data_IF_135022212136
#
_entry.id   IF_135022212136
#
_cell.length_a   1.000
_cell.length_b   1.000
_cell.length_c   1.000
_cell.angle_alpha   90.00
_cell.angle_beta   90.00
_cell.angle_gamma   90.00
#
_symmetry.space_group_name_H-M   'P 1'
#
loop_
_entity.id
_entity.type
_entity.pdbx_description
1 polymer ?
#
# COMPACT_ATOMS: atom_id res chain seq x y z
N UNK A 1 -53.93 7.48 -22.49
CA UNK A 1 -52.10 8.12 -21.73
C UNK A 1 -51.21 7.55 -22.51
N UNK A 2 -51.47 7.76 -23.37
CA UNK A 2 -49.75 8.05 -24.61
C UNK A 2 -49.64 9.25 -25.37
N UNK A 3 -48.58 9.87 -25.99
CA UNK A 3 -47.27 10.16 -26.41
C UNK A 3 -46.95 11.52 -26.54
N UNK A 4 -45.44 11.14 -26.23
CA UNK A 4 -44.12 11.24 -26.50
C UNK A 4 -43.15 11.49 -26.38
N UNK A 5 -41.94 10.60 -26.10
CA UNK A 5 -41.11 10.86 -25.99
C UNK A 5 -40.07 11.64 -26.74
N UNK A 6 -39.76 13.17 -27.46
CA UNK A 6 -39.22 13.70 -28.59
C UNK A 6 -37.54 12.98 -28.04
N UNK A 7 -36.73 12.18 -29.24
CA UNK A 7 -35.73 11.79 -29.18
C UNK A 7 -34.51 13.00 -29.63
N UNK A 8 -34.02 13.74 -29.02
CA UNK A 8 -33.51 14.80 -29.55
C UNK A 8 -32.24 13.93 -30.46
N UNK A 9 -32.67 14.02 -31.56
CA UNK A 9 -31.69 13.84 -32.84
C UNK A 9 -30.97 14.63 -33.17
N UNK A 10 -29.52 15.11 -32.71
CA UNK A 10 -28.19 15.76 -32.95
C UNK A 10 -28.40 15.27 -34.78
N UNK A 11 -28.42 16.45 -35.38
CA UNK A 11 -27.94 16.38 -36.95
C UNK A 11 -26.36 16.10 -36.90
N UNK A 12 -25.87 14.92 -37.47
CA UNK A 12 -24.36 15.21 -38.15
C UNK A 12 -24.39 15.30 -39.22
N UNK A 13 -25.70 15.72 -40.30
CA UNK A 13 -25.10 15.80 -41.49
C UNK A 13 -24.96 17.09 -41.57
N UNK A 14 -24.24 17.88 -41.22
CA UNK A 14 -23.39 19.09 -41.45
C UNK A 14 -22.41 19.68 -40.92
N UNK A 15 -21.52 18.19 -40.72
CA UNK A 15 -20.06 18.16 -40.25
C UNK A 15 -19.25 18.14 -40.98
N UNK A 16 -18.48 18.72 -41.62
CA UNK A 16 -17.21 19.01 -42.36
C UNK A 16 -16.21 17.89 -42.02
N UNK A 17 -15.51 17.05 -43.15
CA UNK A 17 -14.85 15.48 -42.43
C UNK A 17 -13.63 16.18 -41.93
N UNK A 18 -13.19 17.19 -42.02
CA UNK A 18 -12.19 17.98 -41.57
C UNK A 18 -12.20 18.32 -40.07
N UNK A 19 -13.34 18.53 -39.33
CA UNK A 19 -13.99 18.75 -38.11
C UNK A 19 -13.65 17.49 -37.47
N UNK A 20 -14.03 16.08 -37.80
CA UNK A 20 -13.68 14.76 -37.23
C UNK A 20 -12.79 14.45 -37.69
N UNK A 21 -11.89 14.68 -38.04
CA UNK A 21 -10.20 14.17 -37.86
C UNK A 21 -9.92 15.03 -37.35
N UNK A 22 -9.95 15.85 -36.59
CA UNK A 22 -9.52 16.93 -35.76
C UNK A 22 -9.75 16.04 -34.31
N UNK A 23 -11.18 15.81 -34.19
CA UNK A 23 -11.70 15.26 -33.04
C UNK A 23 -11.16 13.85 -32.87
N UNK A 24 -10.80 13.10 -34.01
CA UNK A 24 -9.96 11.68 -34.01
C UNK A 24 -8.71 11.66 -33.51
N UNK A 25 -8.12 12.57 -34.20
CA UNK A 25 -6.34 13.14 -33.73
C UNK A 25 -6.35 13.37 -32.38
N UNK A 26 -7.39 14.42 -31.65
CA UNK A 26 -7.58 14.77 -30.29
C UNK A 26 -7.86 13.45 -29.32
N UNK A 27 -8.35 12.32 -29.76
CA UNK A 27 -8.98 11.46 -28.93
C UNK A 27 -7.53 10.23 -29.01
N UNK A 28 -6.85 10.11 -29.96
CA UNK A 28 -5.76 9.17 -30.00
C UNK A 28 -4.57 10.30 -29.16
N UNK A 29 -4.46 11.63 -29.15
CA UNK A 29 -3.43 11.72 -28.32
C UNK A 29 -4.04 11.65 -26.92
N UNK A 30 -5.32 11.81 -26.40
CA UNK A 30 -5.47 11.40 -25.39
C UNK A 30 -5.12 9.96 -24.66
N UNK A 31 -5.18 8.84 -25.81
CA UNK A 31 -5.09 7.42 -25.23
C UNK A 31 -4.04 7.99 -25.34
N UNK A 32 -2.69 8.29 -25.68
CA UNK A 32 -1.55 7.93 -25.37
C UNK A 32 -1.07 8.83 -24.18
N UNK A 33 -1.52 9.86 -24.16
CA UNK A 33 -1.25 10.39 -22.23
C UNK A 33 -1.55 9.75 -21.68
N UNK A 34 -3.10 9.06 -21.53
CA UNK A 34 -3.35 8.02 -20.35
C UNK A 34 -1.70 7.13 -20.20
N UNK A 35 -1.85 6.72 -21.51
CA UNK A 35 -0.93 5.23 -21.35
C UNK A 35 0.36 5.62 -21.24
N UNK A 36 0.97 6.61 -20.87
CA UNK A 36 2.29 7.37 -20.79
C UNK A 36 2.08 7.49 -19.09
N UNK A 37 0.99 7.76 -18.47
CA UNK A 37 1.02 8.70 -17.05
C UNK A 37 0.94 7.07 -16.31
N UNK A 38 0.49 6.43 -17.00
CA UNK A 38 -0.15 4.31 -16.22
C UNK A 38 1.41 4.31 -16.06
N UNK A 39 2.08 4.02 -17.30
CA UNK A 39 3.48 3.50 -17.15
C UNK A 39 4.33 4.16 -16.34
N UNK A 40 4.30 5.37 -15.92
CA UNK A 40 5.37 6.32 -15.01
C UNK A 40 4.73 6.12 -13.68
N UNK A 41 3.31 6.31 -13.61
CA UNK A 41 2.66 5.60 -12.19
C UNK A 41 3.47 4.24 -11.75
N UNK A 42 3.83 3.27 -12.52
CA UNK A 42 4.06 1.94 -11.54
C UNK A 42 5.13 1.90 -11.49
N UNK A 43 5.99 3.06 -11.73
CA UNK A 43 7.33 3.20 -11.26
C UNK A 43 7.61 4.67 -10.41
N UNK A 44 7.10 4.99 -9.46
CA UNK A 44 6.90 5.48 -8.66
C UNK A 44 7.10 4.46 -7.21
N UNK A 45 8.33 4.31 -6.20
CA UNK A 45 8.10 2.92 -5.01
C UNK A 45 7.10 4.62 -4.43
N UNK A 46 5.85 3.95 -3.74
CA UNK A 46 4.96 4.63 -2.99
C UNK A 46 5.89 4.64 -1.71
N UNK A 47 5.99 5.74 -1.44
CA UNK A 47 7.23 6.46 0.02
C UNK A 47 6.27 5.28 1.29
N UNK A 48 6.85 3.78 1.71
CA UNK A 48 6.51 3.71 2.94
C UNK A 48 6.32 4.40 3.62
N UNK A 49 4.74 4.28 3.82
CA UNK A 49 4.63 5.47 5.47
C UNK A 49 4.92 4.68 6.31
N UNK A 50 6.17 4.47 6.84
CA UNK A 50 6.46 4.14 8.26
C UNK A 50 5.74 4.49 9.42
N UNK A 51 4.22 3.60 9.60
CA UNK A 51 3.27 4.15 10.73
C UNK A 51 4.69 3.76 12.12
N UNK A 52 4.34 4.94 13.01
CA UNK A 52 5.69 5.16 14.04
C UNK A 52 4.63 4.45 15.15
N UNK A 53 4.17 3.34 15.39
CA UNK A 53 3.53 2.56 16.38
C UNK A 53 4.41 2.31 17.49
N UNK A 54 4.26 2.45 18.60
CA UNK A 54 4.86 2.18 19.92
C UNK A 54 5.39 0.86 20.02
N UNK A 55 6.35 0.13 20.15
CA UNK A 55 7.23 -0.86 20.20
C UNK A 55 5.92 -2.03 21.10
N UNK A 56 5.16 -3.05 20.78
CA UNK A 56 4.54 -4.14 21.03
C UNK A 56 4.63 -5.31 20.91
N UNK A 57 4.51 -6.23 22.15
CA UNK A 57 4.56 -7.70 21.73
C UNK A 57 3.69 -8.14 21.48
N UNK A 58 3.68 -9.08 19.83
CA UNK A 58 2.47 -9.68 19.62
C UNK A 58 2.44 -11.22 20.13
N UNK A 59 3.67 -11.56 20.76
CA UNK A 59 4.28 -12.58 21.05
C UNK A 59 4.60 -13.06 21.81
N UNK A 60 4.35 -13.25 23.48
CA UNK A 60 5.53 -13.63 24.20
C UNK A 60 5.83 -14.99 25.02
N UNK A 61 7.30 -14.80 25.58
CA UNK A 61 7.26 -16.25 26.24
C UNK A 61 6.60 -16.51 27.13
N UNK A 62 6.76 -18.01 26.97
CA UNK A 62 6.14 -18.07 28.76
C UNK A 62 6.29 -17.85 30.04
N UNK A 63 5.40 -17.89 30.98
CA UNK A 63 5.98 -17.15 32.50
C UNK A 63 6.35 -17.79 33.17
N UNK A 64 6.27 -19.24 32.96
CA UNK A 64 7.10 -20.59 33.38
C UNK A 64 7.41 -21.72 32.34
N UNK A 65 9.10 -21.71 32.25
CA UNK A 65 9.21 -22.48 31.77
C UNK A 65 10.39 -23.42 32.70
N UNK A 66 9.39 -24.71 33.28
CA UNK A 66 10.34 -26.18 33.94
C UNK A 66 11.29 -26.35 33.00
N UNK A 67 12.68 -26.24 33.48
CA UNK A 67 13.78 -26.56 32.93
C UNK A 67 14.33 -27.55 33.86
N UNK A 68 15.00 -28.62 33.36
CA UNK A 68 15.59 -29.41 34.23
C UNK A 68 17.27 -28.92 34.59
N UNK A 69 17.58 -28.28 35.64
CA UNK A 69 19.23 -28.40 35.99
C UNK A 69 20.17 -28.70 34.48
N UNK A 70 21.42 -28.28 34.32
CA UNK A 70 21.86 -28.34 32.84
C UNK A 70 21.31 -28.12 31.70
N UNK A 71 19.84 -28.13 31.51
CA UNK A 71 19.03 -27.85 30.26
C UNK A 71 19.47 -26.42 29.68
N UNK A 72 19.63 -26.69 28.72
CA UNK A 72 19.39 -24.85 28.29
C UNK A 72 17.86 -24.17 28.39
N UNK A 73 17.75 -23.11 28.03
CA UNK A 73 16.51 -22.28 27.70
C UNK A 73 16.76 -21.65 26.62
N UNK A 74 15.72 -21.46 25.95
CA UNK A 74 15.14 -20.87 24.81
C UNK A 74 14.27 -20.04 25.11
N UNK A 75 14.09 -18.97 25.38
CA UNK A 75 13.05 -17.29 24.84
C UNK A 75 12.89 -16.72 23.63
N UNK A 76 12.07 -17.03 23.13
CA UNK A 76 11.51 -16.58 21.42
C UNK A 76 10.42 -15.62 22.00
N UNK A 77 10.49 -14.34 21.23
CA UNK A 77 8.90 -13.22 21.30
C UNK A 77 9.46 -12.82 19.98
N UNK A 78 7.81 -12.06 19.69
CA UNK A 78 8.01 -11.27 18.73
C UNK A 78 7.14 -9.75 18.50
N UNK A 79 7.78 -8.64 18.32
CA UNK A 79 7.54 -7.80 18.36
C UNK A 79 7.21 -6.82 16.82
N UNK A 80 6.50 -5.44 17.22
CA UNK A 80 6.29 -4.94 16.20
C UNK A 80 6.20 -2.72 16.79
N UNK A 81 6.85 -2.13 15.68
CA UNK A 81 7.38 -1.95 14.74
C UNK A 81 9.14 -2.75 14.21
N UNK A 82 8.81 -3.69 13.47
CA UNK A 82 10.31 -4.31 13.30
C UNK A 82 11.01 -3.01 12.12
N UNK A 83 10.48 -2.72 11.82
CA UNK A 83 11.03 -1.55 10.83
C UNK A 83 11.44 -0.10 11.11
N UNK A 84 11.53 0.03 13.01
CA UNK A 84 12.16 1.39 13.28
C UNK A 84 12.96 1.31 13.77
N UNK A 85 14.22 1.93 13.16
CA UNK A 85 15.82 2.08 13.35
C UNK A 85 16.20 2.70 15.10
N UNK A 86 14.87 3.38 15.45
CA UNK A 86 15.32 3.64 16.81
C UNK A 86 14.73 2.69 18.20
N UNK A 87 14.29 1.61 17.56
CA UNK A 87 13.59 0.52 18.55
C UNK A 87 14.86 0.17 18.76
N UNK A 88 15.50 -0.43 20.27
CA UNK A 88 15.93 -0.97 20.74
C UNK A 88 15.17 -2.31 21.64
N UNK A 89 16.06 -3.35 21.65
CA UNK A 89 15.74 -4.84 22.55
C UNK A 89 16.59 -4.93 23.76
N UNK A 90 16.01 -5.20 24.90
CA UNK A 90 16.80 -5.01 26.23
C UNK A 90 16.50 -6.08 26.53
N UNK A 91 17.40 -7.15 26.85
CA UNK A 91 17.15 -8.24 27.81
C UNK A 91 17.30 -8.39 29.53
N UNK A 92 16.58 -8.27 30.31
CA UNK A 92 17.01 -8.02 31.84
C UNK A 92 16.74 -8.71 32.14
N UNK A 93 17.50 -9.58 33.70
CA UNK A 93 17.20 -10.43 34.47
C UNK A 93 17.35 -9.79 35.98
N UNK A 94 16.30 -9.98 36.83
CA UNK A 94 16.71 -9.30 37.65
C UNK A 94 16.47 -7.30 37.57
N UNK A 95 15.93 -7.32 36.80
CA UNK A 95 15.92 -5.94 36.63
C UNK A 95 17.45 -5.09 36.05
N UNK A 96 18.64 -6.35 35.60
CA UNK A 96 19.38 -5.90 35.39
C UNK A 96 19.76 -6.24 34.16
N UNK A 97 20.33 -5.55 32.89
CA UNK A 97 20.84 -6.04 31.53
C UNK A 97 21.53 -7.13 31.43
N UNK A 98 21.08 -8.33 31.22
CA UNK A 98 21.89 -9.37 29.91
C UNK A 98 22.47 -9.48 28.86
N UNK A 99 23.98 -9.47 28.96
CA UNK A 99 24.10 -9.22 27.48
C UNK A 99 24.61 -10.56 26.90
N UNK A 100 24.23 -11.05 26.00
CA UNK A 100 24.17 -12.31 25.34
C UNK A 100 25.71 -12.71 24.43
#
# INVERSE_FOLDING_TARGET
MVTTESVIGYDTSAQHPSSNDRIQSFASSISEVVRQTEKHYDRTEEPQISIREPPRFIQRFSESVKLREGANCRLDCKFIPTNDPRMEIVWLYNNKPIHA
#
